data_IF_181615403789
#
_entry.id   IF_181615403789
#
_cell.length_a   1.000
_cell.length_b   1.000
_cell.length_c   1.000
_cell.angle_alpha   90.00
_cell.angle_beta   90.00
_cell.angle_gamma   90.00
#
_symmetry.space_group_name_H-M   'P 1'
#
loop_
_entity.id
_entity.type
_entity.pdbx_description
1 polymer ?
#
# COMPACT_ATOMS: atom_id res chain seq x y z
N UNK A 1 0.81 17.56 -8.10
CA UNK A 1 1.64 16.44 -7.46
C UNK A 1 0.60 15.19 -7.87
N UNK A 2 1.02 14.47 -8.82
CA UNK A 2 -0.08 13.54 -9.52
C UNK A 2 -0.53 12.68 -8.40
N UNK A 3 -1.80 12.66 -8.00
CA UNK A 3 -2.15 11.70 -7.43
C UNK A 3 -2.18 10.19 -7.56
N UNK A 4 -1.01 9.61 -7.52
CA UNK A 4 -0.89 8.31 -7.63
C UNK A 4 -0.69 7.33 -6.91
N UNK A 5 -1.69 6.98 -6.32
CA UNK A 5 -2.26 5.94 -5.65
C UNK A 5 -2.02 3.88 -6.07
N UNK A 6 -1.61 3.02 -5.17
CA UNK A 6 -1.27 2.55 -5.76
C UNK A 6 -2.44 1.63 -7.14
N UNK A 7 -3.40 1.74 -6.90
CA UNK A 7 -4.75 1.39 -7.05
C UNK A 7 -4.45 1.72 -9.20
N UNK A 8 -4.58 3.03 -8.99
CA UNK A 8 -4.14 3.59 -10.51
C UNK A 8 -2.60 2.84 -10.90
N UNK A 9 -1.80 2.92 -10.22
CA UNK A 9 -0.75 1.99 -10.84
C UNK A 9 -1.09 0.57 -11.27
N UNK A 10 -1.48 0.20 -10.25
CA UNK A 10 -2.21 -1.56 -10.87
C UNK A 10 -3.03 -1.67 -12.04
N UNK A 11 -3.51 -0.29 -11.92
CA UNK A 11 -4.74 -0.57 -13.19
C UNK A 11 -3.91 -0.43 -14.71
N UNK A 12 -2.46 0.31 -15.16
CA UNK A 12 -2.13 0.59 -15.85
C UNK A 12 -0.78 -0.54 -16.08
N UNK A 13 -0.45 -1.34 -15.40
CA UNK A 13 -0.03 -2.73 -15.49
C UNK A 13 -0.46 -3.52 -16.98
N UNK A 14 0.08 -2.98 -17.58
CA UNK A 14 -0.02 -3.56 -19.27
C UNK A 14 -0.14 -5.43 -19.48
N UNK A 15 0.45 -5.84 -18.79
CA UNK A 15 0.18 -7.42 -18.61
C UNK A 15 -0.34 -7.68 -17.80
N UNK A 16 -1.78 -8.36 -17.77
CA UNK A 16 -2.53 -9.07 -16.92
C UNK A 16 -2.45 -10.25 -15.91
N UNK A 17 -1.28 -10.92 -16.34
CA UNK A 17 -0.06 -11.96 -15.35
C UNK A 17 0.77 -10.96 -14.35
N UNK A 18 1.20 -10.05 -15.13
CA UNK A 18 2.37 -9.50 -13.68
C UNK A 18 1.04 -8.09 -12.66
N UNK A 19 0.42 -8.24 -13.24
CA UNK A 19 -1.02 -7.58 -12.43
C UNK A 19 -1.45 -8.49 -11.23
N UNK A 20 -2.17 -9.31 -11.76
CA UNK A 20 -2.41 -10.73 -10.84
C UNK A 20 -1.32 -11.22 -10.07
N UNK A 21 -0.26 -11.35 -11.03
CA UNK A 21 0.94 -11.45 -9.68
C UNK A 21 1.41 -10.89 -8.34
N UNK A 22 1.53 -9.44 -9.18
CA UNK A 22 1.77 -8.33 -8.27
C UNK A 22 0.38 -8.41 -6.66
N UNK A 23 -0.93 -8.34 -7.11
CA UNK A 23 -2.04 -8.48 -6.41
C UNK A 23 -2.31 -9.87 -5.73
N UNK A 24 -1.99 -11.28 -5.73
CA UNK A 24 -1.47 -12.18 -5.35
C UNK A 24 -0.12 -12.02 -4.14
N UNK A 25 0.65 -11.55 -4.89
CA UNK A 25 1.94 -11.50 -4.17
C UNK A 25 1.99 -10.85 -2.68
N UNK A 26 1.15 -9.97 -3.09
CA UNK A 26 1.09 -8.66 -1.83
C UNK A 26 -0.08 -8.88 -1.14
N UNK A 27 -0.45 -10.08 -1.55
CA UNK A 27 -2.23 -10.12 -0.80
C UNK A 27 -3.25 -8.74 -0.61
N UNK A 28 -3.12 -8.27 -1.91
CA UNK A 28 -3.85 -7.11 -1.76
C UNK A 28 -5.14 -7.38 -2.35
N UNK A 29 -6.09 -6.82 -1.43
CA UNK A 29 -7.85 -7.72 -2.30
C UNK A 29 -8.72 -7.08 -3.19
N UNK A 30 -8.63 -7.08 -4.32
CA UNK A 30 -9.91 -6.33 -4.85
C UNK A 30 -11.25 -6.71 -4.57
N UNK A 31 -12.02 -5.50 -4.66
CA UNK A 31 -13.49 -5.78 -4.35
C UNK A 31 -14.40 -6.94 -5.60
N UNK A 32 -13.04 -7.32 -6.53
CA UNK A 32 -13.90 -8.56 -6.96
C UNK A 32 -13.66 -9.90 -6.69
N UNK A 33 -12.73 -9.82 -5.99
CA UNK A 33 -11.85 -11.33 -5.71
C UNK A 33 -10.47 -10.78 -4.75
N UNK A 34 -10.32 -11.74 -3.98
CA UNK A 34 -8.85 -11.93 -3.00
C UNK A 34 -8.13 -12.85 -3.43
N UNK A 35 -7.26 -12.20 -4.45
CA UNK A 35 -6.05 -13.35 -4.92
C UNK A 35 -5.12 -13.46 -3.52
N UNK A 36 -5.06 -12.72 -2.58
CA UNK A 36 -4.06 -12.98 -1.95
C UNK A 36 -4.26 -14.22 -0.90
N UNK A 37 -5.76 -15.01 -0.82
CA UNK A 37 -6.18 -15.91 -0.02
C UNK A 37 -5.51 -17.30 -0.77
N UNK A 38 -5.07 -17.03 -2.32
CA UNK A 38 -4.88 -18.21 -2.99
C UNK A 38 -3.70 -18.94 -2.57
N UNK A 39 -3.47 -19.86 -2.79
CA UNK A 39 -2.63 -20.80 -2.43
C UNK A 39 -1.48 -20.44 -3.63
N UNK A 40 -0.15 -21.42 -3.91
CA UNK A 40 0.57 -20.64 -4.99
C UNK A 40 -0.01 -21.62 -6.22
N UNK A 41 -0.40 -23.22 -5.85
CA UNK A 41 -1.11 -23.83 -6.96
C UNK A 41 -2.45 -23.14 -7.39
N UNK A 42 -3.51 -22.83 -6.33
CA UNK A 42 -4.86 -22.70 -6.90
C UNK A 42 -4.71 -21.11 -7.92
N UNK A 43 -3.47 -20.25 -7.50
CA UNK A 43 -3.36 -19.19 -8.04
C UNK A 43 -2.79 -19.30 -9.47
N UNK A 44 -1.82 -20.54 -9.82
CA UNK A 44 -1.35 -21.07 -10.93
C UNK A 44 -2.40 -21.58 -12.26
N UNK A 45 -2.97 -22.25 -11.48
CA UNK A 45 -4.29 -23.05 -12.23
C UNK A 45 -5.11 -21.81 -13.02
N UNK A 46 -5.53 -21.07 -12.05
CA UNK A 46 -6.30 -19.65 -11.63
C UNK A 46 -5.85 -18.59 -13.02
N UNK A 47 -4.62 -19.02 -13.70
CA UNK A 47 -4.46 -17.75 -14.37
C UNK A 47 -3.90 -18.71 -15.73
N UNK A 48 -3.65 -20.01 -15.68
CA UNK A 48 -3.61 -20.87 -16.51
C UNK A 48 -1.81 -21.08 -16.76
N UNK A 49 -1.11 -20.66 -15.79
CA UNK A 49 0.12 -20.83 -15.78
C UNK A 49 0.79 -22.22 -15.91
N UNK A 50 1.82 -22.04 -16.61
CA UNK A 50 3.13 -23.10 -16.67
C UNK A 50 3.87 -22.99 -15.74
N UNK A 51 4.62 -24.05 -15.37
CA UNK A 51 5.60 -24.23 -14.81
C UNK A 51 6.41 -23.48 -14.39
N UNK A 52 6.77 -22.29 -15.42
CA UNK A 52 7.84 -21.19 -15.73
C UNK A 52 7.50 -19.57 -15.02
N UNK A 53 6.05 -19.88 -15.34
CA UNK A 53 5.38 -18.63 -15.26
C UNK A 53 6.35 -18.01 -13.68
N UNK A 54 5.96 -18.58 -12.71
CA UNK A 54 6.95 -17.90 -11.24
C UNK A 54 8.25 -17.84 -11.46
N UNK A 55 8.92 -18.63 -12.26
CA UNK A 55 10.32 -17.92 -12.64
C UNK A 55 10.31 -16.52 -13.58
N UNK A 56 9.22 -16.35 -14.08
CA UNK A 56 9.29 -15.34 -15.02
C UNK A 56 9.17 -14.25 -13.91
N UNK A 57 7.97 -14.02 -13.24
CA UNK A 57 7.42 -13.60 -12.05
C UNK A 57 8.49 -12.98 -11.33
N UNK A 58 9.04 -14.24 -10.76
CA UNK A 58 10.37 -13.82 -9.62
C UNK A 58 11.36 -12.96 -10.72
N UNK A 59 11.60 -13.20 -11.34
CA UNK A 59 12.86 -11.91 -12.48
C UNK A 59 12.00 -11.08 -12.69
N UNK A 60 10.75 -11.15 -12.84
CA UNK A 60 9.98 -9.58 -13.12
C UNK A 60 10.24 -8.64 -11.71
N UNK A 61 10.80 -9.06 -10.72
CA UNK A 61 10.43 -8.89 -9.13
C UNK A 61 11.81 -8.22 -8.72
N UNK A 62 12.73 -7.94 -10.10
CA UNK A 62 13.85 -7.81 -9.71
C UNK A 62 14.14 -6.53 -10.87
N UNK A 63 12.77 -6.02 -11.26
CA UNK A 63 12.83 -5.01 -12.89
C UNK A 63 12.80 -3.43 -11.39
N UNK A 64 12.62 -2.06 -12.43
CA UNK A 64 12.53 -1.05 -11.88
C UNK A 64 10.93 -1.03 -11.67
N UNK A 65 10.14 -1.38 -12.88
CA UNK A 65 8.73 -1.85 -12.71
C UNK A 65 7.97 -2.19 -11.45
N UNK A 66 8.86 -3.24 -10.89
CA UNK A 66 8.24 -4.41 -10.04
C UNK A 66 8.66 -3.60 -8.76
N UNK A 67 9.79 -2.75 -8.48
CA UNK A 67 10.27 -2.16 -7.09
C UNK A 67 9.21 -0.99 -7.10
N UNK A 68 9.35 -0.51 -8.40
CA UNK A 68 8.25 1.17 -8.30
C UNK A 68 7.10 0.62 -7.54
N UNK A 69 6.22 -0.65 -8.22
CA UNK A 69 5.08 -0.35 -7.20
C UNK A 69 5.03 -1.18 -5.74
N UNK A 70 5.74 -1.88 -5.38
CA UNK A 70 6.30 -2.05 -3.88
C UNK A 70 6.53 -1.16 -3.22
N UNK A 71 7.10 -0.11 -3.73
CA UNK A 71 7.54 1.29 -2.94
C UNK A 71 6.22 2.18 -2.76
N UNK A 72 5.44 2.38 -3.72
CA UNK A 72 3.88 2.88 -3.51
C UNK A 72 2.90 2.19 -2.88
N UNK A 73 2.95 1.25 -2.74
CA UNK A 73 2.28 0.40 -1.89
C UNK A 73 2.91 0.01 -0.51
N UNK A 74 4.14 0.47 0.09
CA UNK A 74 4.65 1.04 1.12
C UNK A 74 4.27 2.17 1.60
N UNK A 75 4.11 2.82 0.77
CA UNK A 75 3.95 4.69 1.10
C UNK A 75 2.29 4.80 1.49
N UNK A 76 1.59 3.61 0.73
CA UNK A 76 -0.01 3.77 1.23
C UNK A 76 -0.39 2.79 2.45
N UNK A 77 0.39 1.74 2.77
CA UNK A 77 0.90 1.01 3.95
C UNK A 77 1.26 1.55 5.35
N UNK A 78 1.63 2.70 4.91
CA UNK A 78 3.16 3.55 5.60
C UNK A 78 2.04 4.22 7.22
N UNK A 79 0.79 4.64 7.31
CA UNK A 79 0.13 4.73 7.86
C UNK A 79 -0.44 3.80 9.54
N UNK A 80 -0.70 2.39 7.89
CA UNK A 80 -0.99 1.36 8.92
C UNK A 80 0.23 0.86 9.50
N UNK A 81 1.26 0.70 8.97
CA UNK A 81 2.57 0.34 9.67
C UNK A 81 3.39 1.19 10.93
N UNK A 82 3.25 2.66 10.51
CA UNK A 82 3.05 3.54 11.89
C UNK A 82 2.46 3.21 13.02
N UNK A 83 1.10 2.81 13.28
CA UNK A 83 -0.10 2.29 14.08
C UNK A 83 0.56 0.89 14.39
N UNK A 84 1.10 -0.22 14.01
CA UNK A 84 1.22 -1.16 14.05
C UNK A 84 2.73 -0.75 15.19
N UNK A 85 3.57 -0.28 14.73
CA UNK A 85 4.87 -0.31 15.20
C UNK A 85 4.66 0.71 16.84
N UNK A 86 3.66 1.59 16.57
CA UNK A 86 3.57 2.17 17.69
C UNK A 86 2.59 1.19 18.99
N UNK A 87 1.80 0.70 18.57
CA UNK A 87 1.71 -0.36 19.59
C UNK A 87 2.34 -1.30 20.23
N UNK A 88 3.31 -1.90 19.32
CA UNK A 88 4.32 -2.72 19.93
C UNK A 88 5.72 -1.99 20.71
N UNK A 89 5.32 -0.36 20.39
CA UNK A 89 6.45 0.04 20.94
C UNK A 89 5.93 0.73 22.38
N UNK A 90 4.13 0.53 22.73
CA UNK A 90 3.32 0.98 23.77
C UNK A 90 3.56 0.23 24.72
N UNK A 91 3.59 -1.20 24.64
CA UNK A 91 3.98 -2.27 24.96
C UNK A 91 4.89 -2.42 25.67
N UNK A 92 5.97 -2.49 25.57
CA UNK A 92 7.24 -2.02 25.64
C UNK A 92 7.53 -0.75 26.61
N UNK A 93 6.96 0.54 26.45
CA UNK A 93 6.76 1.77 26.78
C UNK A 93 6.34 1.43 28.24
N UNK A 94 5.28 0.84 28.27
CA UNK A 94 4.24 0.65 29.67
C UNK A 94 4.77 -0.31 30.71
N UNK A 95 5.98 -1.38 30.27
CA UNK A 95 7.30 -1.86 31.22
C UNK A 95 7.89 -1.44 31.88
N UNK A 96 7.94 0.56 31.33
CA UNK A 96 9.02 1.59 32.13
C UNK A 96 10.37 1.79 31.22
N UNK A 97 10.70 0.81 29.91
CA UNK A 97 11.87 1.32 29.11
C UNK A 97 11.71 2.91 28.56
N UNK A 98 12.70 3.19 29.80
CA UNK A 98 12.91 4.63 28.81
C UNK A 98 13.22 5.05 27.49
N UNK A 99 13.70 3.88 26.62
CA UNK A 99 13.87 4.10 25.07
C UNK A 99 12.57 4.27 24.46
N UNK A 100 11.77 2.91 25.07
CA UNK A 100 10.42 2.71 24.59
C UNK A 100 9.11 4.44 24.38
N UNK A 101 9.35 4.50 26.00
CA UNK A 101 9.09 5.91 25.81
C UNK A 101 9.57 7.12 25.29
N UNK A 102 10.54 7.51 24.82
CA UNK A 102 11.02 8.10 24.27
C UNK A 102 10.19 7.72 22.66
N UNK A 103 10.81 6.71 22.16
CA UNK A 103 9.86 6.24 21.06
C UNK A 103 8.62 5.84 20.71
N UNK A 104 7.82 6.26 21.52
CA UNK A 104 6.47 6.44 21.57
C UNK A 104 6.01 8.21 21.08
N UNK A 105 6.97 8.72 22.17
CA UNK A 105 6.45 10.42 22.25
C UNK A 105 6.78 10.51 20.66
N UNK A 106 7.80 10.34 20.01
CA UNK A 106 8.62 10.50 18.71
C UNK A 106 7.40 10.03 17.98
N UNK A 107 6.92 8.95 18.05
CA UNK A 107 5.91 8.11 16.87
C UNK A 107 4.44 8.84 16.95
N UNK A 108 3.89 9.22 18.08
CA UNK A 108 3.06 10.51 18.44
C UNK A 108 3.08 11.27 17.51
N UNK A 109 4.13 12.11 18.07
CA UNK A 109 4.24 13.39 16.74
C UNK A 109 4.28 12.90 15.14
N UNK A 110 4.76 11.92 14.53
CA UNK A 110 4.78 11.71 13.34
C UNK A 110 3.45 11.21 12.99
N UNK A 111 2.41 10.45 13.38
CA UNK A 111 1.22 10.45 13.39
C UNK A 111 0.24 11.69 13.35
N UNK A 112 0.85 12.39 14.63
CA UNK A 112 0.18 13.84 14.45
C UNK A 112 0.11 14.42 13.32
N UNK A 113 1.31 14.64 12.67
CA UNK A 113 2.11 15.23 11.68
C UNK A 113 1.19 14.63 10.29
N UNK A 114 1.41 13.23 9.72
CA UNK A 114 0.37 12.42 8.90
C UNK A 114 -0.75 12.89 8.93
N UNK A 115 -1.57 12.86 10.06
CA UNK A 115 -2.90 12.81 9.94
C UNK A 115 -3.21 14.19 9.46
N UNK A 116 -2.57 15.75 10.27
CA UNK A 116 -2.52 16.91 9.42
C UNK A 116 -2.27 16.77 8.51
N UNK A 117 -1.45 16.35 7.31
CA UNK A 117 -1.02 16.25 6.13
C UNK A 117 -2.42 15.49 5.03
N UNK A 118 -3.04 14.93 5.91
CA UNK A 118 -4.24 14.13 5.59
C UNK A 118 -5.86 15.36 5.42
N UNK A 119 -5.64 15.89 6.53
CA UNK A 119 -6.43 16.89 7.11
C UNK A 119 -6.64 18.07 6.15
N UNK A 120 -5.27 18.11 5.35
CA UNK A 120 -4.98 19.43 4.56
C UNK A 120 -5.18 19.15 3.67
N UNK A 121 -5.13 17.88 2.62
CA UNK A 121 -4.88 17.21 1.73
C UNK A 121 -6.42 17.30 1.13
N UNK A 122 -7.70 16.99 2.15
CA UNK A 122 -8.91 16.68 1.99
C UNK A 122 -9.71 18.64 1.94
N UNK A 123 -8.72 19.11 2.87
CA UNK A 123 -9.82 20.89 2.40
C UNK A 123 -9.35 20.97 1.07
N UNK A 124 -8.34 20.96 0.58
CA UNK A 124 -8.16 21.04 -0.66
C UNK A 124 -8.92 20.14 -1.85
N UNK A 125 -8.94 19.01 -1.58
CA UNK A 125 -9.94 18.67 -2.36
C UNK A 125 -11.22 18.93 -2.31
N UNK A 126 -12.03 19.20 -1.37
CA UNK A 126 -13.19 19.96 -1.04
C UNK A 126 -13.36 21.32 -1.53
N UNK A 127 -12.25 22.27 -2.13
CA UNK A 127 -12.23 23.88 -2.22
C UNK A 127 -12.22 23.04 -4.05
N UNK A 128 -11.84 22.13 -4.77
CA UNK A 128 -11.83 21.82 -6.35
C UNK A 128 -12.85 21.66 -6.55
N UNK A 129 -13.64 20.30 -5.55
CA UNK A 129 -15.02 20.03 -5.84
C UNK A 129 -16.04 20.96 -6.28
N UNK A 130 -16.16 22.34 -5.34
CA UNK A 130 -16.87 23.22 -5.44
C UNK A 130 -16.40 24.48 -6.63
N UNK A 131 -15.94 24.25 -7.09
CA UNK A 131 -15.33 24.63 -8.60
C UNK A 131 -16.12 24.62 -10.27
N UNK A 132 -16.47 23.38 -9.81
CA UNK A 132 -17.16 22.54 -11.12
C UNK A 132 -18.75 22.50 -11.22
N UNK A 133 -18.93 23.71 -10.58
CA UNK A 133 -20.35 23.58 -10.30
C UNK A 133 -21.02 25.26 -10.58
N UNK A 134 -20.80 25.77 -11.31
CA UNK A 134 -21.67 26.31 -12.37
C UNK A 134 -21.47 27.91 -13.29
N UNK A 135 -21.26 27.38 -14.83
CA UNK A 135 -21.23 28.86 -15.45
C UNK A 135 -21.92 28.48 -16.55
N UNK A 136 -23.37 28.36 -16.53
CA UNK A 136 -24.52 28.57 -17.50
C UNK A 136 -24.48 27.82 -18.87
#
# INVERSE_FOLDING_TARGET
MNDTNIWREIQYIKNPNRKAYFQWKNKIQNIKRDYGALSEEEFLEYIGGKGEFMNYMKRWESSPEYKRLVFLLKEDSFATDLLETYNKVKELALTGDSQAIKNMIMLQKEIKKYRQDIDSFNAIEEEKEEDDGLEI
#
